data_IF_137478503644
#
_entry.id   IF_137478503644
#
_cell.length_a   1.000
_cell.length_b   1.000
_cell.length_c   1.000
_cell.angle_alpha   90.00
_cell.angle_beta   90.00
_cell.angle_gamma   90.00
#
_symmetry.space_group_name_H-M   'P 1'
#
loop_
_entity.id
_entity.type
_entity.pdbx_description
1 polymer ?
2 water ?
#
# COMPACT_ATOMS: atom_id res chain seq x y z
N UNK A 19 14.60 8.06 -1.92
CA UNK A 19 13.18 7.84 -1.56
C UNK A 19 13.03 7.85 -0.02
N UNK A 20 12.77 9.03 0.53
CA UNK A 20 12.54 9.19 1.96
C UNK A 20 11.07 8.93 2.30
N UNK A 21 10.80 8.25 3.44
CA UNK A 21 9.42 8.09 3.89
C UNK A 21 8.74 9.41 4.23
N UNK A 22 7.47 9.54 3.88
CA UNK A 22 6.62 10.62 4.38
C UNK A 22 5.25 10.06 4.74
N UNK A 23 4.52 10.80 5.57
CA UNK A 23 3.17 10.42 5.98
C UNK A 23 2.23 10.42 4.77
N UNK A 24 2.44 11.35 3.85
CA UNK A 24 1.65 11.45 2.62
C UNK A 24 1.80 10.25 1.71
N UNK A 25 3.04 9.82 1.47
CA UNK A 25 3.32 8.66 0.65
C UNK A 25 2.75 7.38 1.27
N UNK A 26 2.91 7.26 2.59
CA UNK A 26 2.35 6.13 3.34
C UNK A 26 0.83 6.07 3.24
N UNK A 27 0.19 7.23 3.35
CA UNK A 27 -1.27 7.33 3.21
C UNK A 27 -1.75 6.94 1.81
N UNK A 28 -0.94 7.27 0.80
CA UNK A 28 -1.24 6.92 -0.58
C UNK A 28 -1.20 5.41 -0.80
N UNK A 29 -0.14 4.75 -0.32
CA UNK A 29 -0.04 3.28 -0.38
C UNK A 29 -1.17 2.61 0.41
N UNK A 30 -1.58 3.25 1.51
CA UNK A 30 -2.71 2.78 2.30
C UNK A 30 -4.00 2.79 1.47
N UNK A 31 -4.22 3.86 0.71
CA UNK A 31 -5.40 3.97 -0.16
C UNK A 31 -5.33 2.95 -1.30
N UNK A 32 -4.16 2.84 -1.93
CA UNK A 32 -3.95 1.88 -3.02
C UNK A 32 -4.23 0.45 -2.54
N UNK A 33 -3.67 0.09 -1.40
CA UNK A 33 -3.88 -1.22 -0.80
C UNK A 33 -5.36 -1.54 -0.59
N UNK A 34 -6.07 -0.59 0.01
CA UNK A 34 -7.52 -0.74 0.25
C UNK A 34 -8.31 -0.84 -1.05
N UNK A 35 -7.88 -0.14 -2.09
CA UNK A 35 -8.53 -0.19 -3.40
C UNK A 35 -8.36 -1.57 -4.04
N UNK A 36 -7.14 -2.09 -3.99
CA UNK A 36 -6.84 -3.42 -4.53
C UNK A 36 -7.65 -4.52 -3.83
N UNK A 37 -7.79 -4.42 -2.52
CA UNK A 37 -8.59 -5.37 -1.74
C UNK A 37 -10.06 -5.33 -2.17
N UNK A 38 -10.63 -4.13 -2.29
CA UNK A 38 -12.01 -3.96 -2.73
C UNK A 38 -12.24 -4.57 -4.12
N UNK A 39 -11.40 -4.18 -5.06
CA UNK A 39 -11.48 -4.69 -6.44
C UNK A 39 -11.44 -6.22 -6.49
N UNK A 40 -10.53 -6.81 -5.72
CA UNK A 40 -10.40 -8.27 -5.62
C UNK A 40 -11.67 -8.91 -5.05
N UNK A 41 -12.21 -8.29 -4.01
CA UNK A 41 -13.42 -8.79 -3.34
C UNK A 41 -14.66 -8.66 -4.22
N UNK A 42 -14.73 -7.60 -5.02
CA UNK A 42 -15.84 -7.41 -5.97
C UNK A 42 -15.84 -8.54 -7.01
N UNK A 43 -14.65 -8.84 -7.53
CA UNK A 43 -14.49 -9.91 -8.52
C UNK A 43 -14.83 -11.28 -7.95
N UNK A 44 -14.37 -11.55 -6.73
CA UNK A 44 -14.59 -12.85 -6.07
C UNK A 44 -16.06 -13.07 -5.70
N UNK A 45 -16.71 -12.00 -5.26
CA UNK A 45 -18.13 -12.06 -4.87
C UNK A 45 -19.09 -12.03 -6.07
N UNK A 46 -18.56 -11.81 -7.26
CA UNK A 46 -19.37 -11.76 -8.48
C UNK A 46 -20.00 -10.40 -8.74
N UNK A 47 -19.53 -9.38 -8.03
CA UNK A 47 -20.02 -8.01 -8.24
C UNK A 47 -19.54 -7.47 -9.58
N UNK A 48 -18.30 -7.80 -9.93
CA UNK A 48 -17.76 -7.54 -11.28
C UNK A 48 -17.55 -8.89 -11.96
N UNK A 49 -17.97 -8.99 -13.22
CA UNK A 49 -17.91 -10.25 -13.99
C UNK A 49 -16.70 -10.33 -14.92
N UNK A 50 -15.80 -9.34 -14.85
CA UNK A 50 -14.65 -9.26 -15.75
C UNK A 50 -13.38 -8.88 -15.00
N UNK A 51 -12.25 -9.25 -15.57
CA UNK A 51 -10.94 -8.94 -14.99
C UNK A 51 -10.58 -7.49 -15.27
N UNK A 52 -10.06 -6.81 -14.25
CA UNK A 52 -9.43 -5.50 -14.41
C UNK A 52 -7.94 -5.67 -14.20
N UNK A 53 -7.15 -4.86 -14.91
CA UNK A 53 -5.69 -4.98 -14.88
C UNK A 53 -5.02 -3.65 -14.55
N UNK A 54 -3.98 -3.70 -13.72
CA UNK A 54 -3.25 -2.51 -13.27
C UNK A 54 -2.01 -2.28 -14.13
N UNK A 68 -4.21 1.33 -33.12
CA UNK A 68 -4.35 2.61 -32.44
C UNK A 68 -4.55 2.41 -30.94
N UNK A 69 -3.80 3.15 -30.14
CA UNK A 69 -3.87 3.09 -28.68
C UNK A 69 -4.82 4.15 -28.16
N UNK A 70 -5.94 3.71 -27.60
CA UNK A 70 -6.97 4.62 -27.09
C UNK A 70 -6.51 5.38 -25.84
N UNK A 71 -6.77 6.69 -25.83
CA UNK A 71 -6.46 7.56 -24.69
C UNK A 71 -4.97 7.60 -24.33
N UNK A 72 -4.10 7.60 -25.34
CA UNK A 72 -2.66 7.60 -25.10
C UNK A 72 -2.17 8.88 -24.41
N UNK A 73 -2.86 9.99 -24.66
CA UNK A 73 -2.55 11.27 -24.04
C UNK A 73 -2.82 11.30 -22.53
N UNK A 74 -3.67 10.39 -22.06
CA UNK A 74 -3.95 10.23 -20.63
C UNK A 74 -2.89 9.40 -19.91
N UNK A 75 -1.96 8.82 -20.67
CA UNK A 75 -0.83 8.08 -20.10
C UNK A 75 0.01 9.01 -19.23
N UNK A 76 0.27 8.58 -18.00
CA UNK A 76 1.04 9.36 -17.02
C UNK A 76 0.34 10.65 -16.53
N UNK A 77 -0.97 10.76 -16.75
CA UNK A 77 -1.75 11.89 -16.24
C UNK A 77 -2.33 11.61 -14.85
N UNK A 78 -2.64 10.35 -14.59
CA UNK A 78 -3.25 9.93 -13.32
C UNK A 78 -2.42 8.84 -12.64
N UNK A 79 -2.66 8.66 -11.34
CA UNK A 79 -1.84 7.76 -10.51
C UNK A 79 -1.97 6.29 -10.91
N UNK A 80 -3.21 5.87 -11.19
CA UNK A 80 -3.51 4.49 -11.49
C UNK A 80 -4.52 4.40 -12.63
N UNK A 81 -4.25 3.50 -13.58
CA UNK A 81 -5.16 3.24 -14.69
C UNK A 81 -5.67 1.81 -14.58
N UNK A 82 -6.99 1.66 -14.67
CA UNK A 82 -7.61 0.33 -14.65
C UNK A 82 -7.90 -0.12 -16.08
N UNK A 83 -7.21 -1.18 -16.51
CA UNK A 83 -7.32 -1.71 -17.86
C UNK A 83 -8.24 -2.94 -17.91
N UNK A 84 -8.71 -3.25 -19.11
CA UNK A 84 -9.45 -4.49 -19.38
C UNK A 84 -8.91 -5.14 -20.65
N UNK A 85 -9.08 -6.45 -20.75
CA UNK A 85 -8.63 -7.21 -21.93
C UNK A 85 -9.65 -7.17 -23.06
N UNK A 86 -9.25 -6.58 -24.18
CA UNK A 86 -10.05 -6.63 -25.40
C UNK A 86 -9.91 -8.00 -26.04
N UNK A 87 -8.67 -8.35 -26.37
CA UNK A 87 -8.33 -9.63 -26.98
C UNK A 87 -6.89 -9.97 -26.59
N UNK A 88 -5.92 -9.47 -27.37
CA UNK A 88 -4.51 -9.50 -26.99
C UNK A 88 -4.01 -8.08 -26.75
N UNK A 89 -4.95 -7.13 -26.65
CA UNK A 89 -4.65 -5.74 -26.35
C UNK A 89 -5.37 -5.33 -25.07
N UNK A 90 -4.89 -4.25 -24.46
CA UNK A 90 -5.46 -3.74 -23.21
C UNK A 90 -6.03 -2.35 -23.42
N UNK A 91 -7.20 -2.11 -22.83
CA UNK A 91 -7.93 -0.87 -23.00
C UNK A 91 -8.19 -0.23 -21.64
N UNK A 92 -7.78 1.03 -21.44
CA UNK A 92 -8.01 1.69 -20.16
C UNK A 92 -9.48 2.05 -19.98
N UNK A 93 -10.07 1.54 -18.90
CA UNK A 93 -11.49 1.72 -18.62
C UNK A 93 -11.71 2.92 -17.69
N UNK A 94 -10.94 2.97 -16.61
CA UNK A 94 -11.02 4.07 -15.65
C UNK A 94 -9.64 4.57 -15.28
N UNK A 95 -9.57 5.83 -14.89
CA UNK A 95 -8.35 6.45 -14.39
C UNK A 95 -8.59 6.91 -12.96
N UNK A 96 -7.64 6.60 -12.08
CA UNK A 96 -7.82 6.83 -10.64
C UNK A 96 -6.67 7.66 -10.08
N UNK A 97 -7.02 8.66 -9.27
CA UNK A 97 -6.05 9.50 -8.60
C UNK A 97 -6.13 9.24 -7.10
N UNK A 98 -4.99 8.92 -6.49
CA UNK A 98 -4.91 8.64 -5.07
C UNK A 98 -4.66 9.92 -4.28
N UNK A 99 -5.53 10.21 -3.32
CA UNK A 99 -5.37 11.35 -2.42
C UNK A 99 -5.03 10.83 -1.02
N UNK A 100 -3.80 11.03 -0.60
CA UNK A 100 -3.32 10.54 0.69
C UNK A 100 -3.73 11.42 1.85
N UNK A 101 -2.93 12.44 2.12
CA UNK A 101 -3.20 13.39 3.20
C UNK A 101 -4.25 14.41 2.78
N UNK A 102 -5.15 14.74 3.70
CA UNK A 102 -6.15 15.77 3.47
C UNK A 102 -5.57 17.16 3.71
N UNK A 103 -6.31 18.18 3.31
CA UNK A 103 -5.89 19.58 3.54
C UNK A 103 -6.01 19.95 5.02
N UNK A 104 -6.96 19.33 5.71
CA UNK A 104 -7.25 19.64 7.11
C UNK A 104 -6.40 18.83 8.09
N UNK A 105 -6.33 17.50 7.91
CA UNK A 105 -5.71 16.61 8.90
C UNK A 105 -4.23 16.89 9.16
N UNK A 106 -3.60 17.64 8.27
CA UNK A 106 -2.27 18.21 8.52
C UNK A 106 -2.35 19.51 9.35
N UNK A 107 -3.45 19.69 10.08
CA UNK A 107 -3.70 20.88 10.90
C UNK A 107 -3.53 22.17 10.11
N UNK A 113 -12.99 19.80 12.88
CA UNK A 113 -14.24 19.70 12.14
C UNK A 113 -14.19 18.65 11.05
N UNK A 114 -14.92 18.91 9.96
CA UNK A 114 -14.99 17.98 8.83
C UNK A 114 -13.71 18.05 7.98
N UNK A 115 -13.29 16.90 7.48
CA UNK A 115 -12.07 16.81 6.67
C UNK A 115 -12.30 17.39 5.27
N UNK A 116 -11.36 18.21 4.82
CA UNK A 116 -11.40 18.85 3.50
C UNK A 116 -10.25 18.34 2.64
N UNK A 117 -10.54 18.05 1.37
CA UNK A 117 -9.52 17.57 0.43
C UNK A 117 -9.31 18.55 -0.72
N UNK A 118 -8.04 18.79 -1.03
CA UNK A 118 -7.66 19.67 -2.14
C UNK A 118 -7.35 18.81 -3.37
N UNK A 119 -8.04 19.10 -4.47
CA UNK A 119 -7.87 18.36 -5.72
C UNK A 119 -7.47 19.32 -6.84
N UNK A 120 -6.36 19.01 -7.51
CA UNK A 120 -5.82 19.86 -8.57
C UNK A 120 -6.83 20.04 -9.70
N UNK A 121 -7.13 21.30 -10.02
CA UNK A 121 -8.02 21.64 -11.12
C UNK A 121 -7.54 21.08 -12.46
N UNK A 122 -6.23 21.01 -12.64
CA UNK A 122 -5.62 20.49 -13.87
C UNK A 122 -6.05 19.04 -14.14
N UNK A 123 -6.21 18.25 -13.08
CA UNK A 123 -6.66 16.87 -13.19
C UNK A 123 -8.09 16.79 -13.76
N UNK A 124 -8.93 17.72 -13.36
CA UNK A 124 -10.33 17.75 -13.80
C UNK A 124 -10.45 18.28 -15.22
N UNK A 125 -9.68 19.33 -15.52
CA UNK A 125 -9.62 19.89 -16.87
C UNK A 125 -9.14 18.88 -17.91
N UNK A 126 -8.20 18.02 -17.53
CA UNK A 126 -7.72 16.97 -18.41
C UNK A 126 -8.83 15.96 -18.73
N UNK A 127 -9.62 15.60 -17.71
CA UNK A 127 -10.75 14.68 -17.90
C UNK A 127 -11.82 15.27 -18.82
N UNK A 128 -12.00 16.59 -18.74
CA UNK A 128 -12.95 17.29 -19.60
C UNK A 128 -12.45 17.27 -21.04
N UNK A 129 -11.17 17.58 -21.22
CA UNK A 129 -10.54 17.62 -22.55
C UNK A 129 -10.69 16.29 -23.29
N UNK A 130 -10.42 15.18 -22.59
CA UNK A 130 -10.50 13.84 -23.20
C UNK A 130 -11.89 13.21 -23.08
N UNK A 131 -12.88 14.01 -22.68
CA UNK A 131 -14.27 13.55 -22.58
C UNK A 131 -14.37 12.25 -21.78
N UNK A 132 -13.87 12.30 -20.55
CA UNK A 132 -13.78 11.12 -19.68
C UNK A 132 -14.13 11.50 -18.23
N UNK A 133 -15.04 12.46 -18.09
CA UNK A 133 -15.37 13.04 -16.77
C UNK A 133 -15.90 12.03 -15.78
N UNK A 134 -16.75 11.11 -16.23
CA UNK A 134 -17.32 10.07 -15.38
C UNK A 134 -16.40 8.89 -15.11
N UNK A 135 -15.31 8.81 -15.85
CA UNK A 135 -14.38 7.68 -15.76
C UNK A 135 -13.08 8.04 -15.02
N UNK A 136 -13.00 9.29 -14.56
CA UNK A 136 -11.85 9.77 -13.80
C UNK A 136 -12.28 9.95 -12.35
N UNK A 137 -11.70 9.13 -11.47
CA UNK A 137 -12.07 9.13 -10.05
C UNK A 137 -10.92 9.56 -9.16
N UNK A 138 -11.26 10.29 -8.10
CA UNK A 138 -10.33 10.63 -7.04
C UNK A 138 -10.75 9.83 -5.82
N UNK A 139 -9.77 9.27 -5.11
CA UNK A 139 -10.04 8.39 -3.97
C UNK A 139 -9.24 8.81 -2.74
N UNK A 140 -9.87 8.77 -1.57
CA UNK A 140 -9.16 8.89 -0.29
C UNK A 140 -9.75 7.91 0.72
N UNK A 141 -8.98 7.65 1.77
CA UNK A 141 -9.44 6.80 2.87
C UNK A 141 -9.85 7.67 4.06
N UNK A 142 -11.09 7.51 4.50
CA UNK A 142 -11.59 8.19 5.69
C UNK A 142 -11.35 7.31 6.91
N UNK A 143 -10.54 7.79 7.84
CA UNK A 143 -10.11 7.01 9.00
C UNK A 143 -11.24 6.79 10.01
N UNK A 144 -11.98 7.86 10.30
CA UNK A 144 -13.08 7.82 11.27
C UNK A 144 -14.20 6.87 10.85
N UNK A 145 -14.56 6.91 9.58
CA UNK A 145 -15.59 6.03 9.03
C UNK A 145 -15.03 4.67 8.62
N UNK A 146 -13.71 4.58 8.51
CA UNK A 146 -13.01 3.35 8.13
C UNK A 146 -13.52 2.84 6.78
N UNK A 147 -13.37 3.67 5.76
CA UNK A 147 -13.93 3.37 4.44
C UNK A 147 -13.30 4.24 3.36
N UNK A 148 -13.12 3.65 2.18
CA UNK A 148 -12.66 4.39 1.01
C UNK A 148 -13.78 5.30 0.51
N UNK A 149 -13.42 6.50 0.07
CA UNK A 149 -14.37 7.46 -0.50
C UNK A 149 -13.90 7.92 -1.87
N UNK A 150 -14.85 8.09 -2.79
CA UNK A 150 -14.53 8.51 -4.15
C UNK A 150 -15.37 9.68 -4.62
N UNK A 151 -14.91 10.32 -5.68
CA UNK A 151 -15.64 11.37 -6.37
C UNK A 151 -15.11 11.46 -7.81
N UNK A 152 -16.01 11.64 -8.77
CA UNK A 152 -15.64 11.71 -10.17
C UNK A 152 -15.33 13.14 -10.59
N UNK A 153 -14.59 13.29 -11.69
CA UNK A 153 -14.33 14.60 -12.29
C UNK A 153 -15.65 15.27 -12.71
N UNK A 154 -16.58 14.46 -13.21
CA UNK A 154 -17.92 14.92 -13.58
C UNK A 154 -18.63 15.56 -12.39
N UNK A 155 -18.61 14.88 -11.24
CA UNK A 155 -19.28 15.36 -10.04
C UNK A 155 -18.62 16.62 -9.46
N UNK A 156 -17.31 16.74 -9.60
CA UNK A 156 -16.60 17.94 -9.16
C UNK A 156 -17.10 19.16 -9.92
N UNK A 157 -17.13 19.04 -11.25
CA UNK A 157 -17.68 20.11 -12.11
C UNK A 157 -19.15 20.38 -11.81
N UNK A 158 -19.90 19.32 -11.50
CA UNK A 158 -21.31 19.48 -11.11
C UNK A 158 -21.47 20.26 -9.81
N UNK A 159 -20.61 19.98 -8.84
CA UNK A 159 -20.61 20.72 -7.56
C UNK A 159 -20.20 22.19 -7.76
N UNK A 160 -19.33 22.44 -8.72
CA UNK A 160 -18.90 23.81 -9.04
C UNK A 160 -20.03 24.63 -9.67
N UNK A 161 -20.79 24.00 -10.57
CA UNK A 161 -21.96 24.63 -11.19
C UNK A 161 -23.02 24.99 -10.14
N UNK A 162 -23.15 24.15 -9.12
CA UNK A 162 -24.08 24.36 -8.01
C UNK A 162 -23.53 25.31 -6.93
N UNK A 163 -22.32 25.81 -7.14
CA UNK A 163 -21.64 26.70 -6.17
C UNK A 163 -21.47 26.07 -4.78
N UNK A 164 -21.22 24.76 -4.75
CA UNK A 164 -20.98 24.04 -3.51
C UNK A 164 -19.48 23.96 -3.19
N UNK A 165 -18.66 23.92 -4.24
CA UNK A 165 -17.21 24.03 -4.13
C UNK A 165 -16.71 25.05 -5.14
N UNK A 166 -15.50 25.55 -4.94
CA UNK A 166 -14.90 26.53 -5.86
C UNK A 166 -13.41 26.30 -6.12
N UNK A 167 -12.97 26.70 -7.31
CA UNK A 167 -11.55 26.70 -7.69
C UNK A 167 -10.84 27.87 -7.02
N UNK A 168 -9.62 27.63 -6.54
CA UNK A 168 -8.80 28.66 -5.91
C UNK A 168 -7.31 28.36 -6.04
N UNK A 169 -6.53 29.42 -6.27
CA UNK A 169 -5.08 29.31 -6.37
C UNK A 169 -4.46 29.19 -4.98
N UNK A 176 -1.19 27.06 -9.44
CA UNK A 176 -1.95 25.80 -9.49
C UNK A 176 -3.26 25.89 -8.69
N UNK A 177 -4.38 25.87 -9.39
CA UNK A 177 -5.70 25.94 -8.78
C UNK A 177 -6.09 24.60 -8.13
N UNK A 178 -6.88 24.69 -7.07
CA UNK A 178 -7.37 23.51 -6.34
C UNK A 178 -8.86 23.62 -6.05
N UNK A 179 -9.58 22.51 -6.25
CA UNK A 179 -10.95 22.39 -5.76
C UNK A 179 -10.91 21.94 -4.31
N UNK A 180 -11.51 22.73 -3.42
CA UNK A 180 -11.66 22.35 -2.01
C UNK A 180 -12.98 21.62 -1.83
N UNK A 181 -12.90 20.32 -1.53
CA UNK A 181 -14.07 19.46 -1.50
C UNK A 181 -14.22 18.79 -0.12
N UNK A 182 -15.21 19.22 0.68
CA UNK A 182 -15.46 18.56 1.95
C UNK A 182 -15.83 17.09 1.79
N UNK A 183 -15.49 16.31 2.80
CA UNK A 183 -15.61 14.84 2.76
C UNK A 183 -17.06 14.35 2.56
N UNK A 184 -18.03 15.15 3.00
CA UNK A 184 -19.46 14.81 2.86
C UNK A 184 -19.91 14.74 1.40
N UNK A 185 -19.26 15.51 0.53
CA UNK A 185 -19.56 15.48 -0.91
C UNK A 185 -18.96 14.27 -1.62
N UNK A 186 -17.98 13.62 -0.99
CA UNK A 186 -17.42 12.37 -1.52
C UNK A 186 -18.39 11.23 -1.26
N UNK A 187 -18.26 10.17 -2.03
CA UNK A 187 -19.18 9.03 -1.95
C UNK A 187 -18.41 7.73 -1.83
N UNK A 188 -19.10 6.68 -1.37
CA UNK A 188 -18.50 5.35 -1.26
C UNK A 188 -18.24 4.72 -2.63
N UNK A 189 -17.42 3.66 -2.64
CA UNK A 189 -16.93 3.05 -3.89
C UNK A 189 -18.00 2.38 -4.76
N UNK A 190 -19.23 2.30 -4.25
CA UNK A 190 -20.37 1.82 -5.05
C UNK A 190 -20.49 2.60 -6.36
N UNK A 191 -20.27 3.90 -6.28
CA UNK A 191 -20.27 4.80 -7.45
C UNK A 191 -19.26 4.32 -8.49
N UNK A 192 -18.04 4.03 -8.04
CA UNK A 192 -16.97 3.56 -8.91
C UNK A 192 -17.31 2.21 -9.53
N UNK A 193 -17.87 1.33 -8.72
CA UNK A 193 -18.25 -0.03 -9.15
C UNK A 193 -19.29 0.00 -10.27
N UNK A 194 -20.30 0.86 -10.11
CA UNK A 194 -21.34 1.03 -11.12
C UNK A 194 -20.78 1.60 -12.42
N UNK A 195 -19.90 2.60 -12.29
CA UNK A 195 -19.22 3.19 -13.45
C UNK A 195 -18.36 2.15 -14.17
N UNK A 196 -17.65 1.34 -13.39
CA UNK A 196 -16.77 0.30 -13.93
C UNK A 196 -17.54 -0.68 -14.81
N UNK A 197 -18.68 -1.15 -14.31
CA UNK A 197 -19.55 -2.08 -15.05
C UNK A 197 -20.20 -1.41 -16.27
N UNK A 198 -20.71 -0.21 -16.07
CA UNK A 198 -21.42 0.52 -17.12
C UNK A 198 -20.54 0.86 -18.31
N UNK A 199 -19.37 1.43 -18.04
CA UNK A 199 -18.41 1.78 -19.08
C UNK A 199 -17.77 0.56 -19.73
N UNK A 200 -17.68 -0.54 -18.98
CA UNK A 200 -17.24 -1.82 -19.54
C UNK A 200 -18.22 -2.30 -20.62
N UNK A 201 -19.52 -2.25 -20.29
CA UNK A 201 -20.58 -2.65 -21.22
C UNK A 201 -20.65 -1.71 -22.43
N UNK A 202 -20.38 -0.44 -22.21
CA UNK A 202 -20.41 0.56 -23.28
C UNK A 202 -19.32 0.32 -24.32
N UNK A 203 -18.11 0.07 -23.84
CA UNK A 203 -16.96 -0.16 -24.72
C UNK A 203 -16.91 -1.58 -25.31
N UNK A 204 -17.48 -2.53 -24.58
CA UNK A 204 -17.66 -3.89 -25.10
C UNK A 204 -18.57 -3.84 -26.34
N UNK A 205 -19.53 -2.92 -26.30
CA UNK A 205 -20.43 -2.66 -27.44
C UNK A 205 -19.75 -1.82 -28.51
N UNK A 206 -18.90 -0.88 -28.10
CA UNK A 206 -18.19 0.02 -29.03
C UNK A 206 -17.34 -0.72 -30.06
N UNK A 207 -16.68 -1.80 -29.62
CA UNK A 207 -15.86 -2.61 -30.52
C UNK A 207 -16.72 -3.45 -31.45
N UNK B 17 3.33 -8.55 -17.62
CA UNK B 17 3.06 -7.28 -18.34
C UNK B 17 1.90 -6.53 -17.68
N UNK B 18 0.79 -7.24 -17.46
CA UNK B 18 -0.39 -6.70 -16.79
C UNK B 18 -0.78 -7.59 -15.61
N UNK B 19 -0.84 -6.99 -14.42
CA UNK B 19 -1.09 -7.73 -13.18
C UNK B 19 -2.56 -7.64 -12.75
N UNK B 20 -3.03 -8.71 -12.10
CA UNK B 20 -4.40 -8.79 -11.62
C UNK B 20 -4.44 -8.45 -10.13
N UNK B 21 -5.40 -7.61 -9.70
CA UNK B 21 -5.54 -7.29 -8.27
C UNK B 21 -5.81 -8.53 -7.41
N UNK B 22 -5.07 -8.65 -6.31
CA UNK B 22 -5.29 -9.70 -5.33
C UNK B 22 -5.36 -9.09 -3.94
N UNK B 23 -6.10 -9.74 -3.04
CA UNK B 23 -6.23 -9.29 -1.66
C UNK B 23 -4.86 -9.27 -0.98
N UNK B 24 -4.04 -10.29 -1.27
CA UNK B 24 -2.68 -10.37 -0.74
C UNK B 24 -1.82 -9.18 -1.11
N UNK B 25 -1.85 -8.79 -2.38
CA UNK B 25 -1.07 -7.64 -2.85
C UNK B 25 -1.59 -6.34 -2.25
N UNK B 26 -2.91 -6.23 -2.10
CA UNK B 26 -3.53 -5.09 -1.43
C UNK B 26 -3.08 -4.97 0.01
N UNK B 27 -3.04 -6.10 0.71
CA UNK B 27 -2.56 -6.14 2.10
C UNK B 27 -1.09 -5.74 2.22
N UNK B 28 -0.29 -6.06 1.21
CA UNK B 28 1.13 -5.70 1.20
C UNK B 28 1.32 -4.18 1.14
N UNK B 29 0.62 -3.53 0.23
CA UNK B 29 0.64 -2.08 0.11
C UNK B 29 0.11 -1.40 1.37
N UNK B 30 -0.89 -2.03 1.99
CA UNK B 30 -1.46 -1.54 3.25
C UNK B 30 -0.41 -1.59 4.36
N UNK B 31 0.32 -2.70 4.46
CA UNK B 31 1.42 -2.83 5.43
C UNK B 31 2.54 -1.86 5.11
N UNK B 32 2.87 -1.73 3.82
CA UNK B 32 3.91 -0.81 3.37
C UNK B 32 3.56 0.63 3.74
N UNK B 33 2.31 1.00 3.55
CA UNK B 33 1.82 2.34 3.87
C UNK B 33 1.90 2.64 5.36
N UNK B 34 1.39 1.71 6.18
CA UNK B 34 1.47 1.82 7.63
C UNK B 34 2.91 1.92 8.12
N UNK B 35 3.81 1.16 7.50
CA UNK B 35 5.23 1.21 7.82
C UNK B 35 5.85 2.58 7.50
N UNK B 36 5.52 3.11 6.31
CA UNK B 36 6.01 4.44 5.91
C UNK B 36 5.52 5.54 6.85
N UNK B 37 4.26 5.44 7.28
CA UNK B 37 3.69 6.38 8.24
C UNK B 37 4.44 6.31 9.58
N UNK B 38 4.67 5.10 10.07
CA UNK B 38 5.37 4.89 11.34
C UNK B 38 6.80 5.43 11.30
N UNK B 39 7.53 5.08 10.24
CA UNK B 39 8.90 5.58 10.04
C UNK B 39 8.96 7.11 10.00
N UNK B 40 7.98 7.71 9.32
CA UNK B 40 7.91 9.18 9.19
C UNK B 40 7.60 9.84 10.54
N UNK B 41 6.69 9.23 11.31
CA UNK B 41 6.33 9.75 12.63
C UNK B 41 7.48 9.65 13.62
N UNK B 42 8.27 8.57 13.56
CA UNK B 42 9.44 8.42 14.42
C UNK B 42 10.46 9.52 14.14
N UNK B 43 10.64 9.84 12.86
CA UNK B 43 11.56 10.89 12.45
C UNK B 43 11.08 12.28 12.87
N UNK B 44 9.78 12.54 12.65
CA UNK B 44 9.17 13.82 13.00
C UNK B 44 9.18 14.08 14.51
N UNK B 45 8.88 13.04 15.28
CA UNK B 45 8.86 13.14 16.75
C UNK B 45 10.24 13.02 17.40
N UNK B 46 11.28 12.85 16.58
CA UNK B 46 12.65 12.78 17.07
C UNK B 46 13.02 11.42 17.66
N UNK B 47 12.21 10.40 17.38
CA UNK B 47 12.48 9.04 17.84
C UNK B 47 13.58 8.38 16.99
N UNK B 48 13.76 8.86 15.76
CA UNK B 48 14.99 8.60 15.01
C UNK B 48 15.54 9.93 14.52
N UNK B 49 16.86 10.08 14.57
CA UNK B 49 17.52 11.35 14.27
C UNK B 49 18.28 11.32 12.94
N UNK B 50 17.99 10.32 12.11
CA UNK B 50 18.70 10.14 10.84
C UNK B 50 17.73 9.77 9.72
N UNK B 51 18.19 9.93 8.48
CA UNK B 51 17.39 9.64 7.30
C UNK B 51 17.44 8.17 6.94
N UNK B 52 16.26 7.58 6.71
CA UNK B 52 16.14 6.20 6.25
C UNK B 52 15.61 6.21 4.82
N UNK B 53 16.06 5.26 4.01
CA UNK B 53 15.68 5.19 2.59
C UNK B 53 15.18 3.80 2.23
N UNK B 54 13.99 3.73 1.65
CA UNK B 54 13.35 2.46 1.31
C UNK B 54 13.64 2.02 -0.13
N UNK B 55 13.51 0.72 -0.37
CA UNK B 55 13.60 0.18 -1.72
C UNK B 55 12.84 -1.16 -1.80
N UNK B 56 11.62 -1.12 -2.39
CA UNK B 56 10.86 -2.35 -2.61
C UNK B 56 11.50 -3.32 -3.62
N UNK B 57 10.84 -4.45 -3.84
CA UNK B 57 11.30 -5.46 -4.79
C UNK B 57 10.13 -5.97 -5.63
N UNK B 68 32.36 -0.50 -2.81
CA UNK B 68 31.72 -1.77 -2.53
C UNK B 68 30.35 -1.58 -1.89
N UNK B 69 29.36 -2.32 -2.37
CA UNK B 69 28.01 -2.29 -1.83
C UNK B 69 27.79 -3.52 -0.95
N UNK B 70 27.57 -3.27 0.34
CA UNK B 70 27.43 -4.35 1.32
C UNK B 70 26.10 -5.10 1.17
N UNK B 71 26.14 -6.40 1.42
CA UNK B 71 24.96 -7.27 1.40
C UNK B 71 24.19 -7.22 0.08
N UNK B 72 24.90 -7.16 -1.04
CA UNK B 72 24.26 -7.09 -2.35
C UNK B 72 23.52 -8.39 -2.67
N UNK B 73 23.96 -9.50 -2.09
CA UNK B 73 23.29 -10.80 -2.22
C UNK B 73 21.92 -10.88 -1.56
N UNK B 74 21.66 -10.00 -0.60
CA UNK B 74 20.36 -9.95 0.08
C UNK B 74 19.34 -9.04 -0.62
N UNK B 75 19.79 -8.28 -1.63
CA UNK B 75 18.98 -7.27 -2.30
C UNK B 75 17.65 -7.80 -2.84
N UNK B 76 17.68 -9.00 -3.42
CA UNK B 76 16.49 -9.60 -4.04
C UNK B 76 15.77 -10.60 -3.12
N UNK B 77 16.25 -10.76 -1.89
CA UNK B 77 15.76 -11.80 -0.99
C UNK B 77 14.56 -11.40 -0.15
N UNK B 78 14.42 -10.10 0.14
CA UNK B 78 13.35 -9.60 1.01
C UNK B 78 12.52 -8.52 0.31
N UNK B 79 11.31 -8.29 0.82
CA UNK B 79 10.35 -7.36 0.19
C UNK B 79 10.82 -5.91 0.21
N UNK B 80 11.39 -5.48 1.34
CA UNK B 80 11.86 -4.12 1.51
C UNK B 80 13.24 -4.10 2.17
N UNK B 81 14.04 -3.11 1.79
CA UNK B 81 15.32 -2.87 2.43
C UNK B 81 15.38 -1.41 2.87
N UNK B 82 15.73 -1.19 4.14
CA UNK B 82 15.93 0.16 4.67
C UNK B 82 17.41 0.51 4.62
N UNK B 83 17.72 1.57 3.88
CA UNK B 83 19.10 2.07 3.74
C UNK B 83 19.33 3.35 4.54
N UNK B 84 20.60 3.67 4.75
CA UNK B 84 21.02 4.99 5.27
C UNK B 84 22.05 5.58 4.32
N UNK B 85 22.12 6.90 4.27
CA UNK B 85 23.01 7.59 3.32
C UNK B 85 24.44 7.68 3.84
N UNK B 86 25.32 6.88 3.25
CA UNK B 86 26.76 7.01 3.46
C UNK B 86 27.35 7.80 2.28
N UNK B 87 27.64 9.08 2.50
CA UNK B 87 28.01 10.03 1.43
C UNK B 87 27.11 9.91 0.18
N UNK B 88 27.65 9.45 -0.95
CA UNK B 88 26.84 9.22 -2.16
C UNK B 88 26.46 7.75 -2.30
N UNK B 89 26.82 6.93 -1.32
CA UNK B 89 26.51 5.50 -1.32
C UNK B 89 25.43 5.20 -0.28
N UNK B 90 24.77 4.06 -0.45
CA UNK B 90 23.71 3.64 0.46
C UNK B 90 24.07 2.31 1.12
N UNK B 91 23.83 2.23 2.43
CA UNK B 91 24.13 1.03 3.22
C UNK B 91 22.85 0.49 3.85
N UNK B 92 22.53 -0.79 3.59
CA UNK B 92 21.28 -1.36 4.11
C UNK B 92 21.39 -1.73 5.59
N UNK B 93 20.59 -1.08 6.44
CA UNK B 93 20.60 -1.34 7.87
C UNK B 93 19.71 -2.52 8.24
N UNK B 94 18.52 -2.57 7.66
CA UNK B 94 17.55 -3.63 7.94
C UNK B 94 16.90 -4.15 6.67
N UNK B 95 16.44 -5.40 6.74
CA UNK B 95 15.66 -6.02 5.68
C UNK B 95 14.31 -6.43 6.24
N UNK B 96 13.26 -6.11 5.53
CA UNK B 96 11.91 -6.34 6.00
C UNK B 96 11.09 -7.18 5.05
N UNK B 97 10.37 -8.14 5.60
CA UNK B 97 9.50 -8.99 4.83
C UNK B 97 8.06 -8.81 5.27
N UNK B 98 7.18 -8.64 4.30
CA UNK B 98 5.76 -8.47 4.60
C UNK B 98 4.99 -9.77 4.49
N UNK B 99 4.35 -10.15 5.58
CA UNK B 99 3.57 -11.39 5.65
C UNK B 99 2.28 -11.17 6.43
N UNK B 107 -10.95 -16.58 11.53
CA UNK B 107 -10.09 -16.99 10.42
C UNK B 107 -9.07 -18.03 10.87
N UNK B 108 -7.98 -17.57 11.49
CA UNK B 108 -6.90 -18.44 11.94
C UNK B 108 -7.19 -18.98 13.33
N UNK B 109 -7.95 -18.21 14.12
CA UNK B 109 -8.28 -18.58 15.49
C UNK B 109 -9.30 -19.73 15.55
N UNK B 110 -10.36 -19.63 14.76
CA UNK B 110 -11.36 -20.69 14.70
C UNK B 110 -10.79 -21.98 14.06
N UNK B 111 -9.84 -21.78 13.15
CA UNK B 111 -9.20 -22.88 12.43
C UNK B 111 -8.19 -23.63 13.29
N UNK B 112 -7.35 -22.89 14.01
CA UNK B 112 -6.26 -23.48 14.80
C UNK B 112 -6.33 -23.19 16.31
N UNK B 113 -7.31 -22.40 16.76
CA UNK B 113 -7.44 -22.05 18.18
C UNK B 113 -6.83 -20.70 18.51
N UNK B 114 -5.67 -20.44 17.92
CA UNK B 114 -4.96 -19.18 18.08
C UNK B 114 -4.48 -18.71 16.72
N UNK B 115 -4.40 -17.38 16.53
CA UNK B 115 -3.94 -16.82 15.27
C UNK B 115 -2.46 -17.14 15.05
N UNK B 116 -2.16 -17.74 13.91
CA UNK B 116 -0.79 -18.15 13.57
C UNK B 116 -0.39 -17.59 12.21
N UNK B 117 0.87 -17.18 12.10
CA UNK B 117 1.44 -16.71 10.84
C UNK B 117 2.57 -17.63 10.41
N UNK B 118 2.60 -17.95 9.12
CA UNK B 118 3.62 -18.81 8.54
C UNK B 118 4.69 -17.98 7.86
N UNK B 119 5.95 -18.25 8.20
CA UNK B 119 7.11 -17.58 7.59
C UNK B 119 8.02 -18.63 6.95
N UNK B 120 8.34 -18.44 5.68
CA UNK B 120 9.21 -19.36 4.93
C UNK B 120 10.53 -19.56 5.67
N UNK B 121 10.88 -20.83 5.89
CA UNK B 121 12.11 -21.19 6.59
C UNK B 121 13.37 -20.64 5.90
N UNK B 122 13.39 -20.68 4.58
CA UNK B 122 14.53 -20.19 3.80
C UNK B 122 14.87 -18.72 4.10
N UNK B 123 13.85 -17.92 4.39
CA UNK B 123 14.04 -16.50 4.74
C UNK B 123 14.91 -16.34 5.99
N UNK B 124 14.74 -17.27 6.93
CA UNK B 124 15.52 -17.28 8.17
C UNK B 124 16.90 -17.87 7.95
N UNK B 125 16.97 -18.93 7.15
CA UNK B 125 18.24 -19.56 6.76
C UNK B 125 19.16 -18.55 6.07
N UNK B 126 18.58 -17.73 5.19
CA UNK B 126 19.32 -16.68 4.49
C UNK B 126 19.88 -15.65 5.47
N UNK B 127 19.06 -15.26 6.44
CA UNK B 127 19.48 -14.33 7.49
C UNK B 127 20.64 -14.90 8.31
N UNK B 128 20.55 -16.20 8.63
CA UNK B 128 21.62 -16.91 9.34
C UNK B 128 22.89 -16.98 8.50
N UNK B 129 22.72 -17.35 7.23
CA UNK B 129 23.83 -17.47 6.28
C UNK B 129 24.64 -16.18 6.16
N UNK B 130 23.94 -15.06 6.03
CA UNK B 130 24.58 -13.73 5.90
C UNK B 130 24.87 -13.06 7.25
N UNK B 131 24.52 -13.73 8.35
CA UNK B 131 24.78 -13.24 9.70
C UNK B 131 24.10 -11.89 9.94
N UNK B 132 22.82 -11.81 9.61
CA UNK B 132 22.01 -10.60 9.81
C UNK B 132 20.67 -10.96 10.49
N UNK B 133 20.74 -11.90 11.43
CA UNK B 133 19.53 -12.42 12.10
C UNK B 133 18.74 -11.34 12.84
N UNK B 134 19.46 -10.44 13.50
CA UNK B 134 18.84 -9.33 14.23
C UNK B 134 18.42 -8.16 13.35
N UNK B 135 18.82 -8.18 12.09
CA UNK B 135 18.52 -7.09 11.15
C UNK B 135 17.45 -7.45 10.11
N UNK B 136 16.97 -8.69 10.15
CA UNK B 136 15.93 -9.15 9.25
C UNK B 136 14.62 -9.29 10.02
N UNK B 137 13.63 -8.49 9.64
CA UNK B 137 12.34 -8.45 10.34
C UNK B 137 11.20 -8.92 9.45
N UNK B 138 10.24 -9.59 10.07
CA UNK B 138 9.00 -9.98 9.42
C UNK B 138 7.88 -9.16 10.03
N UNK B 139 6.96 -8.69 9.21
CA UNK B 139 5.92 -7.77 9.65
C UNK B 139 4.55 -8.15 9.06
N UNK B 140 3.51 -8.06 9.89
CA UNK B 140 2.13 -8.14 9.43
C UNK B 140 1.28 -7.07 10.10
N UNK B 141 0.14 -6.77 9.50
CA UNK B 141 -0.81 -5.80 10.05
C UNK B 141 -1.89 -6.52 10.84
N UNK B 142 -1.98 -6.20 12.13
CA UNK B 142 -3.03 -6.74 13.00
C UNK B 142 -4.27 -5.86 12.90
N UNK B 143 -5.35 -6.40 12.35
CA UNK B 143 -6.56 -5.62 12.06
C UNK B 143 -7.39 -5.36 13.32
N UNK B 144 -7.48 -6.35 14.20
CA UNK B 144 -8.21 -6.21 15.46
C UNK B 144 -7.58 -5.16 16.36
N UNK B 145 -6.27 -5.27 16.56
CA UNK B 145 -5.52 -4.32 17.39
C UNK B 145 -5.25 -2.99 16.65
N UNK B 146 -5.36 -3.01 15.32
CA UNK B 146 -5.05 -1.85 14.48
C UNK B 146 -3.59 -1.41 14.67
N UNK B 147 -2.69 -2.38 14.58
CA UNK B 147 -1.25 -2.13 14.75
C UNK B 147 -0.41 -3.08 13.91
N UNK B 148 0.77 -2.60 13.52
CA UNK B 148 1.78 -3.44 12.88
C UNK B 148 2.52 -4.24 13.94
N UNK B 149 2.69 -5.54 13.69
CA UNK B 149 3.45 -6.42 14.57
C UNK B 149 4.69 -6.91 13.83
N UNK B 150 5.76 -7.17 14.57
CA UNK B 150 7.02 -7.62 13.97
C UNK B 150 7.72 -8.69 14.79
N UNK B 151 8.60 -9.44 14.12
CA UNK B 151 9.49 -10.40 14.77
C UNK B 151 10.76 -10.51 13.93
N UNK B 152 11.90 -10.62 14.60
CA UNK B 152 13.19 -10.75 13.90
C UNK B 152 13.49 -12.22 13.61
N UNK B 153 14.36 -12.45 12.64
CA UNK B 153 14.85 -13.80 12.35
C UNK B 153 15.57 -14.39 13.56
N UNK B 154 16.32 -13.54 14.27
CA UNK B 154 16.99 -13.92 15.52
C UNK B 154 15.99 -14.47 16.54
N UNK B 155 14.90 -13.73 16.75
CA UNK B 155 13.87 -14.12 17.71
C UNK B 155 13.21 -15.44 17.32
N UNK B 156 12.98 -15.64 16.02
CA UNK B 156 12.37 -16.88 15.54
C UNK B 156 13.22 -18.10 15.89
N UNK B 157 14.51 -18.04 15.55
CA UNK B 157 15.44 -19.13 15.89
C UNK B 157 15.52 -19.39 17.40
N UNK B 158 15.50 -18.32 18.19
CA UNK B 158 15.50 -18.45 19.66
C UNK B 158 14.28 -19.20 20.17
N UNK B 159 13.10 -18.85 19.64
CA UNK B 159 11.86 -19.53 19.99
C UNK B 159 11.89 -21.02 19.60
N UNK B 160 12.47 -21.31 18.44
CA UNK B 160 12.62 -22.69 17.97
C UNK B 160 13.48 -23.53 18.92
N UNK B 161 14.59 -22.96 19.37
CA UNK B 161 15.49 -23.64 20.32
C UNK B 161 14.81 -23.88 21.66
N UNK B 162 13.97 -22.95 22.10
CA UNK B 162 13.20 -23.06 23.33
C UNK B 162 11.97 -23.95 23.17
N UNK B 163 11.73 -24.45 21.96
CA UNK B 163 10.61 -25.33 21.65
C UNK B 163 9.25 -24.65 21.83
N UNK B 164 9.22 -23.35 21.54
CA UNK B 164 8.01 -22.54 21.66
C UNK B 164 7.23 -22.46 20.35
N UNK B 165 7.93 -22.66 19.24
CA UNK B 165 7.31 -22.76 17.92
C UNK B 165 7.86 -23.97 17.18
N UNK B 166 7.24 -24.32 16.06
CA UNK B 166 7.67 -25.47 15.26
C UNK B 166 7.89 -25.07 13.81
N UNK B 167 8.85 -25.74 13.15
CA UNK B 167 8.91 -25.78 11.69
C UNK B 167 7.97 -26.87 11.21
N UNK B 168 7.41 -26.70 10.03
CA UNK B 168 6.54 -27.73 9.44
C UNK B 168 6.38 -27.57 7.93
N UNK B 169 6.32 -28.70 7.24
CA UNK B 169 6.08 -28.76 5.80
C UNK B 169 4.59 -29.00 5.54
N UNK B 170 4.02 -28.25 4.59
CA UNK B 170 2.62 -28.44 4.21
C UNK B 170 2.49 -29.53 3.16
N UNK B 171 3.34 -29.48 2.13
CA UNK B 171 3.37 -30.48 1.07
C UNK B 171 4.75 -31.12 0.96
N UNK B 175 10.30 -28.96 -1.91
CA UNK B 175 9.49 -28.61 -0.74
C UNK B 175 9.94 -27.28 -0.13
N UNK B 176 9.18 -26.83 0.86
CA UNK B 176 9.39 -25.52 1.49
C UNK B 176 8.89 -25.52 2.94
N UNK B 177 9.83 -25.46 3.87
CA UNK B 177 9.49 -25.45 5.30
C UNK B 177 8.97 -24.07 5.74
N UNK B 178 8.12 -24.09 6.77
CA UNK B 178 7.53 -22.88 7.33
C UNK B 178 7.60 -22.91 8.86
N UNK B 179 7.96 -21.76 9.46
CA UNK B 179 7.82 -21.56 10.90
C UNK B 179 6.40 -21.09 11.18
N UNK B 180 5.67 -21.84 12.00
CA UNK B 180 4.33 -21.45 12.44
C UNK B 180 4.45 -20.64 13.73
N UNK B 181 4.13 -19.35 13.64
CA UNK B 181 4.35 -18.41 14.75
C UNK B 181 3.04 -17.74 15.18
N UNK B 182 2.53 -18.11 16.36
CA UNK B 182 1.35 -17.45 16.92
C UNK B 182 1.55 -15.95 17.11
N UNK B 183 0.48 -15.17 16.94
CA UNK B 183 0.54 -13.71 16.99
C UNK B 183 1.07 -13.15 18.32
N UNK B 184 0.86 -13.90 19.40
CA UNK B 184 1.32 -13.47 20.72
C UNK B 184 2.84 -13.40 20.84
N UNK B 185 3.55 -14.21 20.05
CA UNK B 185 5.02 -14.18 20.02
C UNK B 185 5.57 -12.99 19.21
N UNK B 186 4.73 -12.40 18.36
CA UNK B 186 5.09 -11.20 17.61
C UNK B 186 5.07 -10.01 18.57
N UNK B 187 5.80 -8.96 18.21
CA UNK B 187 5.95 -7.79 19.07
C UNK B 187 5.68 -6.51 18.28
N UNK B 188 5.38 -5.44 18.99
CA UNK B 188 5.12 -4.14 18.35
C UNK B 188 6.40 -3.52 17.79
N UNK B 189 6.23 -2.51 16.92
CA UNK B 189 7.33 -1.94 16.14
C UNK B 189 8.43 -1.23 16.94
N UNK B 190 8.23 -1.06 18.25
CA UNK B 190 9.28 -0.53 19.13
C UNK B 190 10.57 -1.34 18.98
N UNK B 191 10.42 -2.66 18.89
CA UNK B 191 11.54 -3.58 18.67
C UNK B 191 12.35 -3.18 17.44
N UNK B 192 11.64 -2.93 16.33
CA UNK B 192 12.25 -2.54 15.06
C UNK B 192 12.93 -1.17 15.15
N UNK B 193 12.28 -0.25 15.86
CA UNK B 193 12.81 1.10 16.07
C UNK B 193 14.13 1.09 16.84
N UNK B 194 14.18 0.29 17.90
CA UNK B 194 15.39 0.14 18.72
C UNK B 194 16.53 -0.47 17.90
N UNK B 195 16.21 -1.50 17.13
CA UNK B 195 17.16 -2.14 16.23
C UNK B 195 17.70 -1.15 15.19
N UNK B 196 16.79 -0.37 14.63
CA UNK B 196 17.14 0.61 13.59
C UNK B 196 18.18 1.62 14.12
N UNK B 197 17.93 2.15 15.32
CA UNK B 197 18.84 3.10 15.96
C UNK B 197 20.18 2.45 16.37
N UNK B 198 20.08 1.27 16.96
CA UNK B 198 21.26 0.55 17.45
C UNK B 198 22.24 0.17 16.36
N UNK B 199 21.71 -0.44 15.30
CA UNK B 199 22.53 -0.85 14.15
C UNK B 199 23.03 0.36 13.34
N UNK B 200 22.26 1.45 13.35
CA UNK B 200 22.72 2.71 12.74
C UNK B 200 23.98 3.21 13.43
N UNK B 201 23.95 3.23 14.76
CA UNK B 201 25.10 3.64 15.57
C UNK B 201 26.29 2.70 15.44
N UNK B 202 26.01 1.42 15.27
CA UNK B 202 27.06 0.40 15.10
C UNK B 202 27.84 0.59 13.81
N UNK B 203 27.13 0.79 12.71
CA UNK B 203 27.77 0.92 11.39
C UNK B 203 28.24 2.33 11.08
N UNK B 204 27.68 3.33 11.77
CA UNK B 204 28.22 4.69 11.75
C UNK B 204 29.61 4.70 12.40
#
# INVERSE_FOLDING_TARGET
MTETDFKLKYWGNQEQDYILPTVGLGREYLVLGKLLISLSKWRAKGLIDFDVYLRPTGVGTLTNTINYEYYKGLEDKYDLTLYIRAKDSYYPLLWIDITGSSWTEEQSKERYGESIYAILSVKVETAKKYDVLGRVFFIHYNDTEDKLKCISALQILNLERQNKIKKDKFERGAKSEYYLIPTSYWKNLTELRIALRGFYQSFKEYLARSNK
MTETDFKLKYWGNQEQDYILPTVGLGREYLVLGKLLISLSKWRAKGLIDFDVYLRPTGVGTLTNTINYEYYKGLEDKYDLTLYIRAKDSYYPLLWIDITGSSWTEEQSKERYGESIYAILSVKVETAKKYDVLGRVFFIHYNDTEDKLKCISALQILNLERQNKIKKDKFERGAKSEYYLIPTSYWKNLTELRIALRGFYQSFKEYLARSNK
#
